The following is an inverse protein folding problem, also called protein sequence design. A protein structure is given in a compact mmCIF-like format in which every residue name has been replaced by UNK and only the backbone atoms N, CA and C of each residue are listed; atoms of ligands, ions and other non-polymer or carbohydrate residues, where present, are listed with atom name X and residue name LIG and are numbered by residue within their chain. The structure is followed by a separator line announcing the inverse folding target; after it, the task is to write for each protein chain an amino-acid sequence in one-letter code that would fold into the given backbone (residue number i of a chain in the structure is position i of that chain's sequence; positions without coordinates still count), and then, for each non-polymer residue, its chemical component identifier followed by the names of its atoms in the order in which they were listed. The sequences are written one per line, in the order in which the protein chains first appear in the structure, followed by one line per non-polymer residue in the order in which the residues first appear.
data_IF_518115590355
#
_entry.id   IF_518115590355
#
_cell.length_a   1.000
_cell.length_b   1.000
_cell.length_c   1.000
_cell.angle_alpha   90.00
_cell.angle_beta   90.00
_cell.angle_gamma   90.00
#
_symmetry.space_group_name_H-M   'P 1'
#
loop_
_entity.id
_entity.type
_entity.pdbx_description
1 polymer ?
#
# COMPACT_ATOMS: atom_id res chain seq x y z
N UNK A 1 -10.90 7.26 17.89
CA UNK A 1 -9.19 7.83 18.17
C UNK A 1 -8.94 6.91 17.23
N UNK A 2 -8.00 7.19 15.51
CA UNK A 2 -7.48 6.11 15.18
C UNK A 2 -5.99 5.70 15.43
N UNK A 3 -5.91 4.70 15.93
CA UNK A 3 -4.85 4.20 16.25
C UNK A 3 -3.65 4.26 14.70
N UNK A 4 -2.36 4.76 15.03
CA UNK A 4 -1.02 4.63 14.47
C UNK A 4 -0.56 3.36 14.57
N UNK A 5 -0.43 2.81 13.07
CA UNK A 5 0.10 1.46 13.12
C UNK A 5 1.33 1.81 11.97
N UNK A 6 2.40 0.61 12.05
CA UNK A 6 3.44 0.65 10.95
C UNK A 6 2.76 -0.79 10.02
N UNK A 7 3.20 -0.22 8.73
CA UNK A 7 2.97 -1.46 8.14
C UNK A 7 4.50 -1.54 7.52
N UNK A 8 4.37 -3.65 7.75
CA UNK A 8 5.56 -3.92 7.28
C UNK A 8 5.54 -5.04 6.03
N UNK A 9 6.26 -3.70 4.73
CA UNK A 9 6.20 -4.49 3.43
C UNK A 9 7.02 -5.67 3.13
N UNK A 10 6.58 -6.92 3.10
CA UNK A 10 7.45 -8.00 3.45
C UNK A 10 8.11 -8.66 1.44
N UNK A 11 9.11 -7.77 0.97
CA UNK A 11 9.96 -7.24 -0.62
C UNK A 11 9.91 -8.53 -1.23
N UNK A 12 9.63 -9.76 -2.54
CA UNK A 12 9.72 -10.48 -2.76
C UNK A 12 9.17 -11.37 -3.23
N UNK A 13 9.64 -12.69 -3.59
CA UNK A 13 8.62 -13.99 -4.61
C UNK A 13 7.17 -14.85 -3.56
N UNK A 14 6.44 -15.31 -3.98
CA UNK A 14 5.67 -16.27 -3.63
C UNK A 14 6.46 -17.42 -4.34
N UNK A 15 6.44 -18.93 -3.78
CA UNK A 15 6.69 -19.87 -4.41
C UNK A 15 5.82 -20.99 -3.62
N UNK A 16 4.98 -21.87 -4.65
CA UNK A 16 3.92 -22.65 -4.76
C UNK A 16 4.51 -24.05 -4.83
N UNK A 17 3.94 -24.53 -3.76
CA UNK A 17 4.62 -26.19 -3.24
C UNK A 17 2.98 -26.78 -3.06
N UNK A 18 2.30 -27.29 -4.59
CA UNK A 18 1.40 -28.07 -3.90
C UNK A 18 0.88 -27.06 -3.24
N UNK A 19 -0.10 -27.25 -2.38
CA UNK A 19 -1.79 -26.85 -1.75
C UNK A 19 -0.63 -25.64 -0.75
N UNK A 20 0.53 -25.43 -0.76
CA UNK A 20 1.44 -24.70 0.13
C UNK A 20 1.95 -23.26 -0.68
N UNK A 21 1.84 -22.12 -0.71
CA UNK A 21 2.06 -20.79 -0.85
C UNK A 21 2.82 -20.65 0.54
N UNK A 22 3.97 -20.31 -0.26
CA UNK A 22 4.93 -19.56 0.75
C UNK A 22 5.96 -18.66 0.36
N UNK A 23 6.23 -17.42 1.21
CA UNK A 23 6.55 -16.18 0.82
C UNK A 23 8.02 -16.23 1.20
N UNK A 24 9.19 -15.99 0.09
CA UNK A 24 10.72 -16.64 -0.09
C UNK A 24 11.10 -14.89 0.04
N UNK A 25 10.23 -13.79 0.39
CA UNK A 25 11.13 -12.17 0.52
C UNK A 25 12.16 -12.00 1.34
N UNK A 26 13.06 -11.21 1.11
CA UNK A 26 14.03 -10.96 1.03
C UNK A 26 14.81 -10.07 1.74
N UNK A 27 14.11 -8.94 1.74
CA UNK A 27 13.86 -7.36 2.20
C UNK A 27 12.30 -7.10 2.73
N UNK A 28 12.66 -5.97 3.97
CA UNK A 28 10.97 -5.78 4.58
C UNK A 28 11.25 -3.96 4.75
N UNK A 29 10.50 -3.47 4.43
CA UNK A 29 10.24 -2.01 4.02
C UNK A 29 9.14 -1.86 5.22
N UNK A 30 9.52 -0.52 5.86
CA UNK A 30 8.43 -0.31 6.53
C UNK A 30 7.86 0.74 6.60
N UNK A 31 6.66 1.12 6.59
CA UNK A 31 5.70 2.80 6.63
C UNK A 31 5.37 2.56 7.72
N UNK A 32 6.05 3.88 8.89
CA UNK A 32 5.35 4.72 9.82
C UNK A 32 4.61 5.07 9.38
N UNK A 33 3.55 5.19 11.10
CA UNK A 33 2.82 5.97 11.81
C UNK A 33 1.80 6.07 10.38
N UNK A 34 1.44 5.32 10.03
CA UNK A 34 0.34 5.31 8.86
C UNK A 34 -1.18 5.59 9.99
N UNK A 35 -2.34 6.15 9.07
CA UNK A 35 -3.26 6.34 9.30
C UNK A 35 -4.46 5.50 8.53
N UNK A 36 -5.39 4.90 9.66
CA UNK A 36 -6.22 3.33 8.91
C UNK A 36 -7.21 4.43 7.86
N UNK A 37 -7.65 5.43 7.39
CA UNK A 37 -8.76 6.47 6.71
C UNK A 37 -7.43 6.38 5.75
N UNK A 38 -6.32 6.96 5.55
CA UNK A 38 -5.23 7.24 4.56
C UNK A 38 -4.85 5.89 3.90
N UNK A 39 -5.00 4.85 4.08
CA UNK A 39 -4.43 3.49 3.92
C UNK A 39 -5.52 2.72 3.35
N UNK A 40 -5.06 2.90 1.90
CA UNK A 40 -6.21 2.20 1.06
C UNK A 40 -5.15 1.12 -0.08
N UNK A 41 -5.54 -0.13 -0.87
CA UNK A 41 -4.56 -0.93 -1.78
C UNK A 41 -3.84 -0.10 -3.19
N UNK A 42 -4.40 1.17 -3.16
CA UNK A 42 -3.67 1.54 -4.35
C UNK A 42 -2.70 2.48 -3.40
N UNK A 43 -2.55 3.03 -2.31
CA UNK A 43 -1.54 3.83 -1.50
C UNK A 43 0.01 2.20 -0.95
N UNK A 44 -0.63 1.51 -0.89
CA UNK A 44 0.19 0.06 -0.84
C UNK A 44 0.50 0.03 -2.07
N UNK A 45 0.17 0.08 -3.13
CA UNK A 45 0.89 -0.44 -4.34
C UNK A 45 1.76 0.49 -4.73
N UNK A 46 1.18 2.06 -4.85
CA UNK A 46 2.25 3.11 -4.86
C UNK A 46 3.47 2.94 -3.83
N UNK A 47 3.30 2.95 -2.62
CA UNK A 47 4.50 3.06 -1.69
C UNK A 47 5.46 1.72 -2.25
N UNK A 48 5.18 0.52 -3.10
CA UNK A 48 5.68 0.04 -3.25
C UNK A 48 6.64 -0.08 -4.65
N UNK A 49 5.96 0.67 -5.22
CA UNK A 49 6.17 1.25 -7.06
C UNK A 49 7.35 2.66 -6.41
N UNK A 50 7.30 3.13 -5.76
CA UNK A 50 8.16 4.32 -5.62
C UNK A 50 9.60 3.46 -4.40
N UNK A 51 9.53 2.34 -3.97
CA UNK A 51 10.37 1.68 -3.44
C UNK A 51 11.38 1.42 -4.99
N UNK A 52 10.73 1.38 -5.90
CA UNK A 52 11.63 0.15 -6.78
C UNK A 52 10.74 -0.82 -7.24
N UNK A 53 10.04 -1.65 -6.49
CA UNK A 53 9.42 -2.77 -7.08
C UNK A 53 7.95 -3.12 -8.16
N UNK A 54 8.08 -3.76 -8.60
CA UNK A 54 6.95 -4.13 -9.53
C UNK A 54 6.17 -4.85 -8.48
N UNK A 55 4.66 -4.83 -8.66
CA UNK A 55 3.07 -5.56 -7.74
C UNK A 55 2.77 -6.35 -8.90
N UNK A 56 2.72 -7.72 -8.48
CA UNK A 56 1.66 -9.11 -9.47
C UNK A 56 0.60 -9.16 -7.94
N UNK A 57 1.21 -9.30 -6.87
CA UNK A 57 0.23 -9.91 -5.49
C UNK A 57 0.22 -9.01 -4.59
N UNK A 58 -0.64 -8.90 -4.04
CA UNK A 58 -0.60 -8.49 -2.37
C UNK A 58 -1.18 -9.69 -1.73
N UNK A 59 -0.50 -10.16 -0.47
CA UNK A 59 -0.59 -10.69 0.70
C UNK A 59 -1.14 -10.44 2.01
N UNK A 60 -1.41 -11.06 2.40
CA UNK A 60 -1.75 -11.24 4.07
C UNK A 60 -1.72 -12.39 5.06
N UNK A 61 -0.94 -12.89 5.75
CA UNK A 61 -1.18 -13.34 6.90
C UNK A 61 -2.67 -13.96 7.70
N UNK A 62 -3.39 -14.48 7.35
CA UNK A 62 -4.50 -14.75 8.46
C UNK A 62 -4.24 -15.24 9.72
N UNK A 63 -4.86 -14.61 10.73
CA UNK A 63 -4.42 -15.42 12.14
C UNK A 63 -5.05 -16.80 12.04
N UNK A 64 -4.32 -17.51 11.69
CA UNK A 64 -4.53 -19.23 12.13
C UNK A 64 -3.62 -19.60 13.02
N UNK A 65 -4.02 -20.48 13.63
CA UNK A 65 -2.28 -21.42 13.98
C UNK A 65 -2.14 -21.91 13.72
N UNK A 66 -0.60 -21.25 13.97
CA UNK A 66 0.90 -21.33 13.51
C UNK A 66 1.45 -22.10 12.55
N UNK A 67 0.52 -23.20 12.13
CA UNK A 67 1.17 -24.27 11.30
C UNK A 67 0.95 -24.63 10.25
N UNK A 68 -0.34 -23.37 10.16
CA UNK A 68 -1.57 -23.33 8.47
C UNK A 68 -1.65 -21.90 8.12
N UNK A 69 -0.80 -20.97 8.41
CA UNK A 69 -1.25 -19.40 8.49
C UNK A 69 -0.96 -19.20 6.80
N UNK A 70 -2.61 -19.39 6.34
CA UNK A 70 -2.87 -19.25 5.03
C UNK A 70 -2.53 -17.78 4.25
N UNK A 71 -1.95 -17.59 3.31
CA UNK A 71 -2.01 -16.32 2.47
C UNK A 71 -3.00 -16.20 2.21
N UNK A 72 -4.22 -14.70 2.31
CA UNK A 72 -5.11 -14.27 1.22
C UNK A 72 -4.90 -13.60 0.47
N UNK A 73 -4.89 -13.10 -0.57
CA UNK A 73 -4.41 -12.04 -1.67
C UNK A 73 -5.57 -11.05 -1.12
N UNK A 74 -5.08 -9.75 -1.03
CA UNK A 74 -5.42 -8.74 -1.57
C UNK A 74 -5.76 -8.25 -2.69
N UNK A 75 -7.21 -8.01 -2.77
CA UNK A 75 -7.53 -7.23 -4.26
C UNK A 75 -8.59 -6.53 -4.07
N UNK A 76 -8.38 -5.45 -3.41
CA UNK A 76 -9.68 -4.52 -3.16
C UNK A 76 -9.17 -4.07 -1.72
N UNK A 77 -9.57 -2.50 -1.88
CA UNK A 77 -9.87 -1.45 -0.14
C UNK A 77 -10.63 -2.18 0.68
N UNK A 78 -11.33 -3.14 0.63
CA UNK A 78 -12.24 -3.61 1.81
C UNK A 78 -11.42 -4.73 2.05
N UNK A 79 -10.80 -5.74 1.51
CA UNK A 79 -9.74 -6.37 2.56
C UNK A 79 -8.80 -5.39 3.17
N UNK A 80 -8.01 -4.20 2.85
CA UNK A 80 -7.03 -3.67 3.44
C UNK A 80 -8.33 -3.35 5.19
N UNK A 81 -9.12 -2.66 4.68
CA UNK A 81 -9.57 -2.10 5.48
C UNK A 81 -9.74 -2.87 6.82
N UNK A 82 -10.05 -3.90 6.26
CA UNK A 82 -10.42 -5.57 7.35
C UNK A 82 -8.64 -5.68 7.72
N UNK A 83 -8.01 -5.57 7.14
CA UNK A 83 -6.44 -6.00 7.75
C UNK A 83 -6.25 -4.89 8.89
N UNK A 84 -6.32 -3.93 8.46
CA UNK A 84 -6.13 -2.63 9.59
C UNK A 84 -6.87 -2.36 10.10
N UNK A 85 -8.42 -2.72 10.47
CA UNK A 85 -9.40 -3.06 11.62
C UNK A 85 -8.95 -3.82 12.52
N UNK A 86 -8.51 -5.34 11.82
CA UNK A 86 -8.02 -6.33 12.57
C UNK A 86 -6.65 -6.59 13.50
N UNK A 87 -5.96 -5.61 12.72
CA UNK A 87 -4.29 -5.25 13.44
C UNK A 87 -3.92 -4.56 13.69
N UNK A 88 -4.73 -2.83 13.65
CA UNK A 88 -4.21 -1.97 14.04
C UNK A 88 -4.04 -1.96 16.00
N UNK A 89 -4.46 -2.81 16.41
CA UNK A 89 -4.77 -2.96 17.50
C UNK A 89 -3.19 -3.62 18.15
N UNK A 90 -2.22 -4.28 17.59
CA UNK A 90 -1.08 -5.56 16.95
C UNK A 90 0.03 -4.63 16.94
N UNK A 91 0.10 -3.00 16.38
CA UNK A 91 1.09 -2.00 16.11
C UNK A 91 1.72 -2.22 14.51
N UNK A 92 1.79 -3.48 14.40
CA UNK A 92 2.39 -3.75 12.69
C UNK A 92 1.14 -4.34 12.14
N UNK A 93 1.44 -4.57 11.10
CA UNK A 93 0.43 -5.44 9.51
C UNK A 93 1.48 -5.91 8.37
N UNK A 94 1.76 -6.57 8.61
CA UNK A 94 2.41 -7.43 7.82
C UNK A 94 1.63 -7.48 6.42
N UNK A 95 2.25 -7.05 5.17
CA UNK A 95 2.14 -7.39 3.73
C UNK A 95 2.96 -8.05 2.97
N UNK A 96 2.88 -8.88 2.31
CA UNK A 96 3.60 -9.75 1.39
C UNK A 96 3.28 -9.03 0.45
N UNK A 97 4.48 -9.02 -0.32
CA UNK A 97 4.33 -8.16 -1.86
C UNK A 97 4.53 -9.25 -2.61
N UNK A 98 4.46 -10.07 -3.61
CA UNK A 98 4.87 -10.73 -4.73
C UNK A 98 5.01 -9.75 -5.73
N UNK A 99 6.27 -9.80 -6.43
CA UNK A 99 6.54 -8.59 -7.63
C UNK A 99 8.39 -8.89 -7.82
N UNK A 100 9.05 -8.11 -8.58
CA UNK A 100 10.62 -7.97 -8.84
C UNK A 100 10.72 -6.50 -9.23
N UNK A 101 11.97 -6.34 -8.47
CA UNK A 101 12.69 -5.20 -8.65
C UNK A 101 12.18 -4.70 -10.15
N UNK A 102 12.10 -3.55 -10.34
CA UNK A 102 12.27 -2.44 -11.34
C UNK A 102 13.67 -1.84 -11.85
N UNK A 103 14.29 -2.80 -12.51
CA UNK A 103 15.45 -2.95 -13.02
C UNK A 103 16.12 -4.02 -13.67
N UNK A 104 15.87 -5.51 -12.97
CA UNK A 104 16.62 -6.68 -13.39
C UNK A 104 15.71 -7.05 -14.44
N UNK A 105 16.50 -6.79 -15.82
CA UNK A 105 15.58 -7.29 -16.97
C UNK A 105 16.19 -8.82 -17.50
N UNK A 106 15.88 -9.77 -16.09
CA UNK A 106 15.29 -10.89 -16.11
C UNK A 106 14.18 -11.61 -16.69
N UNK A 107 14.31 -11.31 -17.95
CA UNK A 107 12.63 -12.09 -18.97
C UNK A 107 11.71 -12.85 -17.77
N UNK A 108 10.72 -12.24 -17.11
CA UNK A 108 9.44 -12.95 -17.25
C UNK A 108 8.48 -11.43 -17.43
N UNK A 109 7.81 -11.50 -18.62
CA UNK A 109 6.69 -10.18 -19.10
C UNK A 109 5.80 -11.12 -18.88
N UNK A 110 5.11 -10.28 -17.54
CA UNK A 110 3.35 -10.09 -16.98
C UNK A 110 3.77 -8.97 -16.51
N UNK A 111 3.93 -7.55 -16.49
CA UNK A 111 3.90 -6.79 -15.81
C UNK A 111 2.70 -6.12 -16.39
N UNK A 112 1.69 -6.92 -16.08
CA UNK A 112 0.04 -5.94 -15.91
C UNK A 112 0.10 -4.64 -15.71
N UNK A 113 -0.28 -3.67 -16.06
CA UNK A 113 0.01 -2.93 -16.19
C UNK A 113 -1.00 -1.97 -14.92
N UNK A 114 -1.01 -1.80 -14.10
CA UNK A 114 -2.39 -1.15 -12.85
C UNK A 114 -2.61 0.28 -13.66
N UNK A 115 -3.60 -0.05 -14.50
CA UNK A 115 -3.99 1.17 -14.94
C UNK A 115 -4.67 2.38 -13.87
N UNK A 116 -4.05 2.86 -12.74
CA UNK A 116 -4.66 3.30 -11.95
C UNK A 116 -4.81 4.89 -12.41
N UNK A 117 -6.35 4.96 -12.67
CA UNK A 117 -6.66 6.48 -12.80
C UNK A 117 -5.97 7.46 -12.38
N UNK A 118 -5.61 8.39 -12.97
CA UNK A 118 -4.70 9.73 -12.30
C UNK A 118 -6.14 10.66 -12.03
N UNK A 119 -6.41 10.19 -10.83
CA UNK A 119 -7.35 11.30 -10.26
C UNK A 119 -6.88 12.66 -10.07
N UNK A 120 -6.43 13.74 -11.30
CA UNK A 120 -5.76 14.65 -10.52
C UNK A 120 -6.82 16.03 -10.01
N UNK A 121 -6.51 15.92 -8.55
CA UNK A 121 -7.32 16.88 -7.84
C UNK A 121 -6.92 18.31 -8.29
N UNK A 122 -7.54 18.85 -8.93
CA UNK A 122 -8.25 20.05 -9.61
C UNK A 122 -8.76 21.09 -8.70
N UNK A 123 -8.20 21.33 -7.50
CA UNK A 123 -8.49 22.45 -6.88
C UNK A 123 -7.95 23.46 -6.31
N UNK A 124 -7.99 24.23 -7.69
CA UNK A 124 -8.15 25.65 -8.30
C UNK A 124 -9.11 26.43 -7.31
N UNK A 125 -8.75 26.75 -6.05
CA UNK A 125 -9.53 27.92 -5.28
C UNK A 125 -8.71 29.31 -5.58
N UNK A 126 -9.43 29.81 -6.78
CA UNK A 126 -9.43 31.12 -6.84
C UNK A 126 -9.89 32.02 -5.69
N UNK A 127 -9.29 31.83 -4.64
CA UNK A 127 -9.84 33.11 -3.36
C UNK A 127 -9.52 34.23 -4.11
N UNK A 128 -10.28 34.80 -4.95
CA UNK A 128 -10.67 36.39 -4.73
C UNK A 128 -11.37 36.63 -3.87
N UNK A 129 -10.11 37.25 -2.66
CA UNK A 129 -10.75 38.25 -1.74
C UNK A 129 -10.02 39.60 -2.05
N UNK A 130 -10.92 40.59 -2.36
CA UNK A 130 -10.48 41.90 -2.86
C UNK A 130 -10.56 42.52 -1.70
N UNK A 131 -9.51 42.32 -0.99
CA UNK A 131 -9.24 43.93 0.40
C UNK A 131 -8.34 44.50 -0.33
N UNK A 132 -8.67 45.78 -0.52
CA UNK A 132 -7.84 46.66 -0.72
C UNK A 132 -8.22 47.90 0.21
N UNK A 133 -6.80 48.09 1.13
CA UNK A 133 -7.11 49.52 1.85
C UNK A 133 -7.43 50.80 1.27
N UNK A 134 -8.24 51.76 2.27
CA UNK A 134 -8.27 52.91 1.70
C UNK A 134 -6.89 53.99 1.13
N UNK A 135 -7.24 55.10 1.01
CA UNK A 135 -6.46 56.02 0.79
C UNK A 135 -7.29 57.66 1.15
N UNK A 136 -6.91 57.99 2.22
CA UNK A 136 -7.60 59.54 2.37
C UNK A 136 -6.07 60.24 1.74
N UNK A 137 -7.70 61.49 1.51
CA UNK A 137 -6.93 62.78 1.53
C UNK A 137 -7.67 63.66 0.40
N UNK A 138 -8.61 64.80 1.24
CA UNK A 138 -8.77 66.31 0.81
C UNK A 138 -10.30 66.20 -0.08
#
# INVERSE_FOLDING_TARGET
MFNKFTIALHLGGVMEFGDITKYTGYHVEYLHRCKSMVVNYNAIVKAVLDLGYSVKKLWYATLGDSLRSGLVQIVSDDQVLELVGLRSSFGVIEVHIEGATLGDDSGSTNTVAVNIPRNEDGGENDGDTDLEEGDEKR
#
